data_IF_179794356707
#
_entry.id   IF_179794356707
#
_cell.length_a   1.000
_cell.length_b   1.000
_cell.length_c   1.000
_cell.angle_alpha   90.00
_cell.angle_beta   90.00
_cell.angle_gamma   90.00
#
_symmetry.space_group_name_H-M   'P 1'
#
loop_
_entity.id
_entity.type
_entity.pdbx_description
1 polymer ?
#
# COMPACT_ATOMS: atom_id res chain seq x y z
N UNK A 1 26.88 -49.46 23.24
CA UNK A 1 27.51 -47.60 23.12
C UNK A 1 26.07 -47.65 21.59
N UNK A 2 25.34 -47.25 21.78
CA UNK A 2 24.24 -46.63 20.92
C UNK A 2 23.90 -45.23 20.55
N UNK A 3 24.31 -44.74 19.26
CA UNK A 3 24.20 -43.51 19.31
C UNK A 3 23.19 -42.99 18.27
N UNK A 4 22.03 -42.15 18.91
CA UNK A 4 20.42 -42.08 18.34
C UNK A 4 20.51 -40.55 17.29
N UNK A 5 20.56 -41.90 15.72
CA UNK A 5 20.48 -40.79 14.41
C UNK A 5 18.71 -40.34 14.55
N UNK A 6 18.66 -39.39 14.99
CA UNK A 6 16.73 -38.82 15.05
C UNK A 6 17.02 -37.39 15.35
N UNK A 7 16.45 -36.41 14.81
CA UNK A 7 16.54 -35.14 15.20
C UNK A 7 17.70 -33.68 14.48
N UNK A 8 17.15 -33.50 13.04
CA UNK A 8 17.64 -32.62 12.52
C UNK A 8 16.44 -32.35 11.44
N UNK A 9 15.67 -31.01 11.43
CA UNK A 9 15.30 -30.51 10.93
C UNK A 9 13.77 -30.29 11.06
N UNK A 10 13.62 -29.18 11.99
CA UNK A 10 12.05 -28.58 12.51
C UNK A 10 12.41 -27.02 12.11
N UNK A 11 12.85 -26.63 11.02
CA UNK A 11 13.59 -25.17 10.90
C UNK A 11 11.83 -24.08 11.63
N UNK A 12 12.56 -23.43 12.38
CA UNK A 12 12.13 -22.16 13.18
C UNK A 12 11.16 -21.49 11.59
N UNK A 13 10.12 -21.84 11.65
CA UNK A 13 9.58 -20.73 10.97
C UNK A 13 8.44 -19.78 12.11
N UNK A 14 8.90 -18.64 12.25
CA UNK A 14 7.45 -17.80 12.91
C UNK A 14 6.52 -16.84 12.73
N UNK A 15 5.81 -18.50 12.95
CA UNK A 15 4.58 -18.04 12.34
C UNK A 15 4.24 -16.82 13.47
N UNK A 16 4.06 -15.48 12.91
CA UNK A 16 3.75 -14.23 13.31
C UNK A 16 2.01 -14.85 14.31
N UNK A 17 1.75 -15.38 15.39
CA UNK A 17 0.75 -15.41 16.27
C UNK A 17 0.26 -13.78 16.34
N UNK A 18 0.03 -13.16 15.78
CA UNK A 18 -0.88 -11.82 15.49
C UNK A 18 -1.88 -12.36 16.71
N UNK A 19 -2.13 -11.50 17.81
CA UNK A 19 -3.33 -11.83 18.76
C UNK A 19 -4.48 -11.74 18.11
N UNK A 20 -5.17 -12.66 18.12
CA UNK A 20 -7.03 -12.90 18.01
C UNK A 20 -7.58 -11.54 18.89
N UNK A 21 -7.60 -10.72 18.28
CA UNK A 21 -8.47 -9.40 18.94
C UNK A 21 -10.19 -10.03 19.05
N UNK A 22 -11.06 -10.09 19.98
CA UNK A 22 -12.46 -10.42 19.94
C UNK A 22 -13.16 -9.94 18.71
N UNK A 23 -13.62 -10.98 18.25
CA UNK A 23 -14.59 -11.53 17.17
C UNK A 23 -15.87 -10.93 17.59
N UNK A 24 -15.44 -9.88 17.03
CA UNK A 24 -16.88 -9.45 16.55
C UNK A 24 -18.26 -10.16 16.45
N UNK A 25 -19.46 -9.97 17.43
CA UNK A 25 -20.61 -10.92 16.81
C UNK A 25 -20.93 -11.09 15.89
N UNK A 26 -20.83 -10.11 14.90
CA UNK A 26 -20.82 -10.38 13.50
C UNK A 26 -20.13 -10.47 12.26
N UNK A 27 -19.40 -11.35 12.64
CA UNK A 27 -18.33 -11.68 12.03
C UNK A 27 -18.48 -13.35 11.06
N UNK A 28 -18.00 -13.19 9.70
CA UNK A 28 -18.37 -14.91 9.47
C UNK A 28 -16.31 -15.45 8.96
N UNK A 29 -16.40 -16.46 9.05
CA UNK A 29 -14.88 -16.88 8.72
C UNK A 29 -14.64 -17.16 7.16
N UNK A 30 -15.43 -17.43 6.37
CA UNK A 30 -15.66 -17.55 4.82
C UNK A 30 -16.61 -16.33 4.18
N UNK A 31 -16.00 -15.82 3.21
CA UNK A 31 -17.11 -15.06 1.94
C UNK A 31 -16.88 -15.60 0.82
N UNK A 32 -17.56 -15.74 -0.20
CA UNK A 32 -17.91 -15.82 -1.35
C UNK A 32 -18.96 -14.75 -2.10
N UNK A 33 -18.38 -14.03 -3.06
CA UNK A 33 -19.33 -13.39 -3.98
C UNK A 33 -18.88 -13.61 -5.35
N UNK A 34 -20.00 -13.34 -6.18
CA UNK A 34 -20.59 -13.19 -7.77
C UNK A 34 -20.23 -11.74 -8.26
N UNK A 35 -20.93 -11.13 -7.47
CA UNK A 35 -21.46 -9.78 -7.94
C UNK A 35 -21.62 -8.94 -7.01
N UNK A 36 -20.91 -8.78 -6.08
CA UNK A 36 -21.01 -7.52 -4.55
C UNK A 36 -22.70 -7.66 -3.87
N UNK A 37 -23.33 -6.25 -3.47
CA UNK A 37 -24.51 -6.47 -2.85
C UNK A 37 -25.72 -7.45 -3.00
N UNK A 38 -25.59 -7.97 -4.73
CA UNK A 38 -27.02 -8.82 -5.31
C UNK A 38 -26.50 -9.54 -5.10
N UNK A 39 -25.62 -10.66 -5.00
CA UNK A 39 -24.72 -12.09 -5.05
C UNK A 39 -23.45 -12.12 -4.27
N UNK A 40 -23.80 -12.10 -2.79
CA UNK A 40 -23.11 -12.93 -1.47
C UNK A 40 -23.16 -13.79 -1.05
N UNK A 41 -22.82 -14.33 -0.16
CA UNK A 41 -23.14 -15.28 0.67
C UNK A 41 -23.33 -14.68 2.24
N UNK A 42 -22.46 -13.62 2.02
CA UNK A 42 -22.53 -13.01 3.74
C UNK A 42 -22.46 -11.03 3.24
N UNK A 43 -23.54 -10.59 4.22
CA UNK A 43 -23.71 -8.95 3.83
C UNK A 43 -22.93 -8.21 4.12
N UNK A 44 -23.36 -6.97 3.15
CA UNK A 44 -21.80 -6.14 3.42
C UNK A 44 -21.49 -5.65 4.34
N UNK A 45 -22.66 -4.97 5.59
CA UNK A 45 -22.38 -4.67 6.70
C UNK A 45 -21.92 -6.41 7.68
N UNK A 46 -20.79 -6.99 7.31
CA UNK A 46 -20.52 -8.19 8.33
C UNK A 46 -18.62 -7.87 8.09
N UNK A 47 -18.40 -8.28 9.01
CA UNK A 47 -17.17 -8.49 8.97
C UNK A 47 -16.68 -9.70 8.89
N UNK A 48 -15.51 -9.71 7.69
CA UNK A 48 -15.16 -11.19 7.43
C UNK A 48 -13.70 -11.43 8.14
N UNK A 49 -13.63 -12.75 8.69
CA UNK A 49 -12.27 -12.99 9.32
C UNK A 49 -11.48 -14.52 9.25
N UNK A 50 -10.92 -14.15 8.21
CA UNK A 50 -10.12 -15.45 7.45
C UNK A 50 -10.15 -15.13 5.70
N UNK A 51 -11.08 -15.92 5.21
CA UNK A 51 -11.06 -15.86 3.70
C UNK A 51 -12.36 -15.37 2.86
N UNK A 52 -12.14 -14.31 1.93
CA UNK A 52 -13.07 -13.81 1.27
C UNK A 52 -12.44 -13.93 -0.18
N UNK A 53 -13.84 -14.50 -0.94
CA UNK A 53 -13.68 -14.73 -2.90
C UNK A 53 -14.25 -14.10 -3.32
N UNK A 54 -13.86 -13.72 -4.56
CA UNK A 54 -14.93 -12.40 -5.09
C UNK A 54 -14.62 -12.68 -6.82
N UNK A 55 -15.57 -13.20 -7.35
CA UNK A 55 -15.54 -13.55 -9.09
C UNK A 55 -15.86 -13.20 -9.79
N UNK A 56 -16.14 -11.43 -9.65
CA UNK A 56 -16.45 -10.45 -10.23
C UNK A 56 -15.92 -9.25 -9.11
N UNK A 57 -16.61 -9.01 -8.17
CA UNK A 57 -17.09 -7.99 -7.31
C UNK A 57 -17.34 -8.19 -5.41
N UNK A 58 -16.73 -8.16 -4.40
CA UNK A 58 -17.06 -8.35 -3.42
C UNK A 58 -17.20 -7.10 -2.23
N UNK A 59 -17.54 -6.86 -1.31
CA UNK A 59 -18.01 -5.65 -0.46
C UNK A 59 -18.45 -6.38 1.19
N UNK A 60 -17.71 -5.79 1.84
CA UNK A 60 -17.78 -5.75 3.41
C UNK A 60 -17.42 -4.55 3.84
N UNK A 61 -18.07 -4.56 5.61
CA UNK A 61 -17.21 -3.89 6.40
C UNK A 61 -16.09 -3.40 6.60
N UNK A 62 -15.38 -4.83 7.49
CA UNK A 62 -13.84 -5.20 7.66
C UNK A 62 -13.76 -6.45 7.05
N UNK A 63 -12.49 -6.62 6.80
CA UNK A 63 -11.68 -7.90 6.87
C UNK A 63 -10.45 -7.79 7.58
N UNK A 64 -10.02 -9.23 8.50
CA UNK A 64 -9.23 -9.66 9.27
C UNK A 64 -8.55 -10.60 8.36
N UNK A 65 -7.72 -10.91 6.97
CA UNK A 65 -7.01 -12.56 6.35
C UNK A 65 -7.32 -11.49 4.94
N UNK A 66 -7.23 -12.61 3.92
CA UNK A 66 -7.25 -12.27 3.19
C UNK A 66 -8.47 -12.30 1.65
N UNK A 67 -8.45 -11.26 1.32
CA UNK A 67 -9.43 -10.94 0.13
C UNK A 67 -9.18 -11.32 -1.07
N UNK A 68 -9.20 -11.88 -2.10
CA UNK A 68 -9.25 -12.34 -3.43
C UNK A 68 -9.64 -12.41 -4.26
N UNK A 69 -9.96 -12.09 -5.67
CA UNK A 69 -11.18 -11.50 -6.52
C UNK A 69 -10.95 -10.65 -7.48
N UNK A 70 -11.70 -10.15 -8.82
CA UNK A 70 -11.13 -9.10 -9.43
C UNK A 70 -11.12 -7.96 -8.50
N UNK A 71 -12.42 -7.57 -7.94
CA UNK A 71 -12.95 -6.48 -7.53
C UNK A 71 -12.85 -6.34 -5.76
N UNK A 72 -11.99 -6.03 -4.59
CA UNK A 72 -11.75 -6.42 -3.55
C UNK A 72 -12.62 -5.10 -2.62
N UNK A 73 -13.50 -5.01 -2.58
CA UNK A 73 -13.52 -3.73 -1.51
C UNK A 73 -13.97 -3.86 -0.36
N UNK A 74 -13.89 -3.35 0.71
CA UNK A 74 -13.60 -3.27 2.22
C UNK A 74 -14.29 -1.74 2.54
N UNK A 75 -15.17 -1.56 3.17
CA UNK A 75 -15.04 -0.08 3.91
C UNK A 75 -15.02 0.21 5.04
N UNK A 76 -14.39 0.04 5.95
CA UNK A 76 -13.49 0.33 6.82
C UNK A 76 -12.16 -0.07 6.62
N UNK A 77 -11.73 -1.07 7.62
CA UNK A 77 -10.65 -1.77 7.60
C UNK A 77 -10.04 -2.76 7.22
N UNK A 78 -9.08 -3.29 6.18
CA UNK A 78 -8.27 -4.28 6.22
C UNK A 78 -7.10 -4.83 7.44
N UNK A 79 -6.94 -5.86 7.75
CA UNK A 79 -5.66 -5.84 8.22
C UNK A 79 -5.73 -7.21 7.51
N UNK A 80 -4.27 -7.84 6.82
CA UNK A 80 -4.14 -8.72 6.26
C UNK A 80 -3.69 -8.30 4.58
N UNK A 81 -4.25 -9.30 3.78
CA UNK A 81 -3.90 -8.77 2.00
C UNK A 81 -5.06 -8.80 1.14
N UNK A 82 -5.11 -8.15 -0.14
CA UNK A 82 -6.11 -8.05 -1.47
C UNK A 82 -5.60 -8.11 -1.98
N UNK A 83 -5.77 -9.45 -3.40
CA UNK A 83 -5.20 -9.54 -4.00
C UNK A 83 -6.14 -9.35 -5.66
N UNK A 84 -5.86 -8.70 -6.66
CA UNK A 84 -6.86 -8.85 -7.38
C UNK A 84 -6.92 -7.89 -8.43
N UNK A 85 -7.64 -7.38 -9.22
CA UNK A 85 -7.46 -6.24 -10.06
C UNK A 85 -8.19 -4.73 -9.77
N UNK A 86 -8.50 -4.72 -8.53
CA UNK A 86 -9.18 -3.75 -8.20
C UNK A 86 -9.50 -3.99 -6.46
N UNK A 87 -8.45 -3.35 -5.91
CA UNK A 87 -8.54 -3.42 -4.50
C UNK A 87 -8.64 -1.88 -3.29
N UNK A 88 -9.63 -1.96 -3.03
CA UNK A 88 -10.24 -1.00 -1.86
C UNK A 88 -10.44 -1.27 -0.66
N UNK A 89 -9.61 -0.01 0.35
CA UNK A 89 -9.90 0.00 1.74
C UNK A 89 -10.52 1.31 2.28
N UNK A 90 -11.07 1.45 2.31
CA UNK A 90 -12.11 2.62 2.88
C UNK A 90 -11.57 3.70 3.98
N UNK A 91 -10.97 3.02 4.89
CA UNK A 91 -10.35 3.88 5.62
C UNK A 91 -8.81 3.50 5.77
N UNK A 92 -8.64 2.15 7.00
CA UNK A 92 -7.31 1.61 7.50
C UNK A 92 -6.87 0.32 6.41
N UNK A 93 -5.57 0.02 5.86
CA UNK A 93 -5.09 -0.74 5.75
C UNK A 93 -3.69 -1.42 6.39
N UNK A 94 -3.40 -2.54 6.67
CA UNK A 94 -2.20 -2.60 7.43
C UNK A 94 -2.03 -4.15 6.95
N UNK A 95 -1.09 -4.18 6.25
CA UNK A 95 -0.68 -5.50 5.13
C UNK A 95 -0.17 -5.24 3.41
N UNK A 96 -0.71 -5.69 2.38
CA UNK A 96 -0.25 -5.78 0.85
C UNK A 96 -1.85 -5.84 0.67
N UNK A 97 -1.55 -4.85 -0.68
CA UNK A 97 -2.30 -5.18 -1.62
C UNK A 97 -1.57 -5.14 -3.11
N UNK A 98 -2.29 -6.48 -3.51
CA UNK A 98 -1.56 -6.99 -5.27
C UNK A 98 -2.43 -6.36 -6.58
N UNK A 99 -2.08 -5.80 -7.22
CA UNK A 99 -3.31 -5.84 -8.62
C UNK A 99 -2.88 -4.90 -9.48
N UNK A 100 -3.86 -4.17 -10.21
CA UNK A 100 -3.87 -3.28 -11.05
C UNK A 100 -3.93 -1.91 -10.35
N UNK A 101 -5.22 -1.66 -9.80
CA UNK A 101 -5.31 -0.47 -9.25
C UNK A 101 -5.11 -1.06 -7.75
N UNK A 102 -4.83 -0.45 -6.98
CA UNK A 102 -4.92 -0.06 -5.15
C UNK A 102 -5.17 1.33 -4.80
N UNK A 103 -6.57 0.87 -3.87
CA UNK A 103 -6.53 2.21 -2.83
C UNK A 103 -6.78 2.29 -1.50
N UNK A 104 -6.42 3.14 -0.86
CA UNK A 104 -6.71 2.94 0.24
C UNK A 104 -6.77 4.28 0.90
N UNK A 105 -7.51 4.46 2.24
CA UNK A 105 -7.15 5.94 3.27
C UNK A 105 -5.49 6.15 3.84
N UNK A 106 -5.67 5.62 4.98
CA UNK A 106 -4.33 4.97 5.63
C UNK A 106 -3.91 3.85 5.56
N UNK A 107 -2.74 3.62 4.77
CA UNK A 107 -2.49 2.41 4.39
C UNK A 107 -0.86 2.61 4.84
N UNK A 108 -1.05 1.29 6.10
CA UNK A 108 0.74 0.44 6.71
C UNK A 108 0.98 -0.54 6.13
N UNK A 109 1.74 -0.82 4.94
CA UNK A 109 2.60 -2.13 4.34
C UNK A 109 3.11 -1.81 3.27
N UNK A 110 2.70 -2.74 2.59
CA UNK A 110 3.09 -2.76 1.00
C UNK A 110 1.79 -3.11 -0.14
N UNK A 111 1.62 -2.03 -0.65
CA UNK A 111 0.43 -2.12 -2.34
C UNK A 111 1.84 -1.97 -3.32
N UNK A 112 1.42 -3.03 -4.12
CA UNK A 112 2.22 -3.33 -5.71
C UNK A 112 0.92 -2.93 -5.99
N UNK A 113 1.35 -2.26 -7.55
CA UNK A 113 0.24 -2.49 -8.86
C UNK A 113 0.58 -2.02 -9.82
N UNK A 114 -0.22 -1.02 -10.48
CA UNK A 114 0.07 -0.49 -11.84
C UNK A 114 -0.18 1.17 -11.17
N UNK A 115 -1.48 1.20 -10.64
CA UNK A 115 -1.98 2.64 -10.08
C UNK A 115 -2.26 2.01 -8.46
N UNK A 116 -0.99 3.14 -7.40
CA UNK A 116 -1.81 3.12 -6.50
C UNK A 116 -1.89 4.68 -5.76
N UNK A 117 -2.98 4.21 -5.08
CA UNK A 117 -3.68 5.96 -4.59
C UNK A 117 -3.75 5.80 -3.02
N UNK A 118 -3.40 6.75 -2.24
CA UNK A 118 -3.38 6.66 -0.54
C UNK A 118 -3.69 8.14 -0.52
N UNK A 119 -4.74 7.85 0.67
CA UNK A 119 -4.69 9.58 1.61
C UNK A 119 -3.29 9.32 2.29
N UNK A 120 -2.71 8.43 3.14
CA UNK A 120 -1.61 8.49 3.69
C UNK A 120 -1.23 6.74 3.54
N UNK A 121 0.11 6.94 3.52
CA UNK A 121 1.06 5.69 3.23
C UNK A 121 2.21 5.85 4.42
N UNK A 122 2.22 4.70 4.81
CA UNK A 122 3.79 3.67 5.45
C UNK A 122 4.21 2.55 4.94
N UNK A 123 5.53 2.46 4.36
CA UNK A 123 5.71 1.47 4.17
C UNK A 123 6.66 1.36 2.66
N UNK A 124 6.43 0.71 1.94
CA UNK A 124 6.76 0.28 0.19
C UNK A 124 6.04 0.75 -0.46
N UNK A 125 5.87 1.13 -1.23
CA UNK A 125 4.96 1.32 -2.46
C UNK A 125 5.28 0.94 -4.17
N UNK A 126 5.39 0.37 -4.77
CA UNK A 126 5.70 -0.15 -6.14
C UNK A 126 4.24 0.06 -6.86
N UNK A 127 4.60 0.90 -8.13
CA UNK A 127 3.48 1.47 -9.22
C UNK A 127 3.82 1.35 -10.70
N UNK A 128 3.66 0.92 -11.46
CA UNK A 128 4.30 0.46 -12.67
C UNK A 128 3.93 1.33 -13.69
N UNK A 129 3.15 2.13 -13.47
CA UNK A 129 2.53 3.58 -13.73
C UNK A 129 2.47 4.57 -12.88
N UNK A 130 2.36 4.73 -11.60
CA UNK A 130 2.24 5.31 -10.83
C UNK A 130 1.62 5.75 -9.27
N UNK A 131 2.37 6.32 -8.42
CA UNK A 131 1.54 6.54 -7.21
C UNK A 131 1.39 7.47 -6.72
N UNK A 132 0.21 7.68 -5.96
CA UNK A 132 -0.70 9.14 -5.72
C UNK A 132 -0.33 9.37 -4.26
N UNK A 133 -0.07 9.96 -3.49
CA UNK A 133 -0.16 10.35 -2.14
C UNK A 133 -1.09 11.61 -1.94
N UNK A 134 -2.35 11.56 -1.46
CA UNK A 134 -2.71 12.88 -1.02
C UNK A 134 -2.38 13.85 0.19
N UNK A 135 -1.61 12.69 1.62
CA UNK A 135 -1.72 13.82 2.11
C UNK A 135 -0.22 13.33 2.60
N UNK A 136 -0.03 12.63 3.84
CA UNK A 136 1.78 12.28 3.66
C UNK A 136 1.90 10.58 3.26
N UNK A 137 2.50 10.41 2.46
CA UNK A 137 3.81 9.73 2.31
C UNK A 137 4.92 9.41 2.86
N UNK A 138 5.13 8.36 3.48
CA UNK A 138 6.37 7.72 4.49
C UNK A 138 6.75 6.68 4.31
N UNK A 139 8.49 6.46 3.85
CA UNK A 139 8.92 5.26 3.69
C UNK A 139 9.57 5.10 1.66
N UNK A 140 9.68 4.10 1.20
CA UNK A 140 10.02 4.10 -0.31
C UNK A 140 8.62 3.77 -1.13
N UNK A 141 8.63 4.93 -2.23
CA UNK A 141 7.82 4.75 -3.18
C UNK A 141 8.84 4.82 -4.38
N UNK A 142 8.12 3.93 -5.35
CA UNK A 142 8.74 3.45 -6.79
C UNK A 142 7.68 3.47 -7.47
N UNK A 143 8.05 4.25 -8.79
CA UNK A 143 7.27 3.84 -9.91
C UNK A 143 7.53 5.12 -10.80
N UNK A 144 6.93 4.82 -12.29
CA UNK A 144 7.38 5.73 -13.69
C UNK A 144 6.65 7.04 -12.88
N UNK A 145 5.64 6.96 -12.77
CA UNK A 145 4.97 8.68 -11.65
C UNK A 145 5.19 8.76 -10.59
N UNK A 146 5.46 9.47 -9.73
CA UNK A 146 5.19 9.39 -8.34
C UNK A 146 4.80 10.98 -8.15
N UNK A 147 3.85 11.32 -7.32
CA UNK A 147 3.14 12.45 -7.31
C UNK A 147 3.03 12.58 -5.84
N UNK A 148 3.14 13.29 -4.80
CA UNK A 148 2.86 13.54 -3.35
C UNK A 148 2.48 14.81 -3.10
N UNK A 149 1.01 14.76 -3.00
CA UNK A 149 0.16 16.33 -2.73
C UNK A 149 0.59 17.27 -2.11
N UNK A 150 1.04 16.47 -0.44
CA UNK A 150 1.51 17.43 0.61
C UNK A 150 2.64 17.00 1.39
N UNK A 151 3.12 15.63 1.73
CA UNK A 151 4.27 15.44 2.23
C UNK A 151 4.69 13.87 1.78
N UNK A 152 6.01 14.43 0.94
CA UNK A 152 7.10 12.62 1.09
C UNK A 152 7.83 13.35 2.41
N UNK A 153 8.07 12.19 2.89
CA UNK A 153 8.98 11.64 3.77
C UNK A 153 10.27 10.31 4.08
N UNK A 154 10.84 10.49 3.12
CA UNK A 154 11.75 9.11 2.65
C UNK A 154 12.28 9.35 1.37
N UNK A 155 12.31 8.03 0.43
CA UNK A 155 12.82 8.21 -0.73
C UNK A 155 12.19 7.77 -1.72
N UNK A 156 11.67 8.43 -3.01
CA UNK A 156 11.01 8.25 -4.05
C UNK A 156 11.93 8.05 -4.81
N UNK A 157 11.62 6.84 -5.84
CA UNK A 157 12.43 6.68 -6.66
C UNK A 157 11.68 6.73 -8.33
N UNK A 158 11.98 7.02 -9.18
CA UNK A 158 10.61 6.83 -10.19
C UNK A 158 11.20 8.02 -12.01
N UNK A 159 10.70 7.88 -12.85
CA UNK A 159 11.12 8.72 -14.03
C UNK A 159 10.91 10.24 -13.65
N UNK A 160 9.51 10.51 -13.44
CA UNK A 160 8.94 11.57 -12.57
C UNK A 160 8.40 11.57 -11.09
N UNK A 161 9.38 12.07 -10.28
CA UNK A 161 8.95 12.94 -8.99
C UNK A 161 8.07 14.36 -8.92
N UNK A 162 7.26 14.33 -8.06
CA UNK A 162 6.68 15.52 -7.43
C UNK A 162 6.05 15.69 -6.32
N UNK A 163 6.81 16.05 -5.10
CA UNK A 163 6.22 16.61 -3.60
C UNK A 163 6.18 18.12 -3.90
N UNK A 164 4.78 18.32 -2.95
CA UNK A 164 4.77 19.61 -2.41
C UNK A 164 6.11 19.74 -1.19
N UNK A 165 6.15 19.43 -0.27
CA UNK A 165 7.29 18.98 0.70
C UNK A 165 8.28 17.73 0.81
N UNK A 166 8.87 17.75 0.57
CA UNK A 166 10.12 16.82 0.21
C UNK A 166 10.66 16.43 1.81
N UNK A 167 10.92 15.67 2.29
CA UNK A 167 12.05 15.33 3.61
C UNK A 167 12.80 14.00 3.05
N UNK A 168 13.58 14.04 2.87
CA UNK A 168 14.37 12.89 2.02
C UNK A 168 15.19 12.91 0.42
N UNK A 169 14.97 11.88 -0.18
CA UNK A 169 15.48 11.75 -1.49
C UNK A 169 14.83 11.29 -2.17
N UNK A 170 14.85 12.08 -3.46
CA UNK A 170 14.10 12.28 -4.64
C UNK A 170 15.01 11.14 -5.59
N UNK A 171 15.20 10.76 -6.94
CA UNK A 171 16.14 9.91 -7.54
C UNK A 171 14.77 10.17 -8.62
N UNK A 172 15.37 10.50 -10.37
CA UNK A 172 14.52 10.49 -11.17
C UNK A 172 14.97 11.04 -12.26
N UNK A 173 14.71 11.57 -13.44
CA UNK A 173 15.03 12.12 -15.05
C UNK A 173 14.67 13.75 -14.44
N UNK A 174 13.26 13.73 -13.66
CA UNK A 174 12.66 14.98 -13.54
C UNK A 174 11.93 14.46 -11.83
N UNK A 175 12.65 15.60 -11.26
CA UNK A 175 12.45 15.95 -9.73
C UNK A 175 11.58 17.32 -9.56
N UNK A 176 10.63 17.60 -9.01
CA UNK A 176 10.17 18.65 -8.29
C UNK A 176 10.08 18.85 -7.29
N UNK A 177 9.98 19.74 -6.32
CA UNK A 177 9.37 20.33 -5.07
C UNK A 177 9.19 21.59 -4.37
N UNK A 178 8.10 21.96 -4.24
CA UNK A 178 7.98 23.14 -3.55
C UNK A 178 8.91 23.60 -2.41
N UNK A 179 9.34 23.01 -0.86
CA UNK A 179 9.88 22.66 0.19
C UNK A 179 10.86 21.42 -0.19
N UNK A 180 11.94 21.65 -0.18
CA UNK A 180 13.42 20.15 -0.09
C UNK A 180 14.23 20.43 1.31
N UNK A 181 13.90 19.63 2.51
CA UNK A 181 14.61 18.84 3.06
C UNK A 181 15.22 17.28 2.77
N UNK A 182 16.79 17.84 2.33
CA UNK A 182 17.09 16.52 1.68
C UNK A 182 17.62 16.64 0.02
N UNK A 183 17.84 15.62 -0.57
CA UNK A 183 18.32 15.90 -1.77
C UNK A 183 17.10 15.31 -2.94
N UNK A 184 17.32 15.68 -4.22
CA UNK A 184 17.10 15.38 -5.76
C UNK A 184 18.45 15.19 -6.00
N UNK A 185 18.40 13.82 -7.18
CA UNK A 185 19.31 13.60 -8.05
C UNK A 185 18.44 12.95 -9.52
N UNK A 186 18.76 13.88 -10.32
CA UNK A 186 17.95 13.52 -11.52
C UNK A 186 18.59 14.80 -12.52
N UNK A 187 18.08 14.54 -13.95
CA UNK A 187 18.43 15.24 -15.20
C UNK A 187 18.18 17.06 -14.75
N UNK A 188 17.25 17.05 -14.22
CA UNK A 188 16.03 17.86 -13.82
C UNK A 188 15.74 18.20 -12.45
N UNK A 189 16.64 18.90 -11.66
CA UNK A 189 15.52 19.18 -10.24
C UNK A 189 15.32 20.89 -10.19
N UNK A 190 14.00 20.74 -9.53
CA UNK A 190 13.83 22.23 -9.77
C UNK A 190 12.62 22.36 -7.90
N UNK A 191 13.06 23.40 -7.33
CA UNK A 191 12.03 23.76 -6.11
C UNK A 191 11.67 25.27 -6.53
N UNK A 192 10.71 25.11 -5.72
CA UNK A 192 9.62 26.78 -5.52
C UNK A 192 9.09 26.49 -6.49
N UNK A 193 7.87 27.85 -5.78
CA UNK A 193 6.80 28.35 -6.67
C UNK A 193 7.08 29.91 -7.62
N UNK A 194 8.67 30.12 -7.00
CA UNK A 194 8.45 31.60 -7.26
C UNK A 194 10.14 32.06 -7.80
N UNK A 195 10.96 30.87 -7.19
CA UNK A 195 11.91 31.01 -7.86
C UNK A 195 12.58 30.11 -8.19
N UNK A 196 12.24 29.55 -9.37
CA UNK A 196 12.64 28.30 -9.91
C UNK A 196 13.94 28.13 -10.38
N UNK A 197 14.49 27.13 -9.08
CA UNK A 197 16.09 27.03 -9.23
C UNK A 197 15.86 26.05 -9.51
N UNK A 198 16.03 25.78 -11.36
CA UNK A 198 17.07 24.46 -11.74
C UNK A 198 18.55 24.18 -11.26
N UNK A 199 18.44 22.97 -11.47
CA UNK A 199 19.43 22.55 -10.80
C UNK A 199 19.90 20.98 -11.40
N UNK A 200 21.14 21.57 -11.81
CA UNK A 200 21.46 19.74 -13.00
C UNK A 200 21.62 18.51 -12.22
N UNK A 201 21.24 17.49 -12.53
CA UNK A 201 22.16 16.34 -11.76
C UNK A 201 22.04 16.08 -10.34
N UNK A 202 22.28 16.89 -9.38
CA UNK A 202 22.29 17.00 -7.88
C UNK A 202 21.36 18.15 -7.26
N UNK A 203 20.51 18.14 -6.40
CA UNK A 203 20.11 19.28 -5.70
C UNK A 203 20.22 18.99 -4.20
N UNK A 204 20.75 19.87 -3.09
CA UNK A 204 20.38 19.54 -1.92
C UNK A 204 20.27 20.64 -1.20
N UNK A 205 19.23 20.33 0.07
CA UNK A 205 19.19 21.40 1.47
C UNK A 205 18.33 21.12 2.70
N UNK A 206 19.16 21.40 3.64
CA UNK A 206 19.14 20.77 4.67
C UNK A 206 18.70 21.76 6.00
#
# INVERSE_FOLDING_TARGET
MRKNIVSFILILTPVVLLPFQVISAKSSPLQISIWGRDLQLVSSNRTITGLKLNLGYGENFRIYGVDFGLGNFIHENVRGGQVGLANGAGKNLIGFQAGLVNYGGDMTGVPVGLINISNKMTGIRAGFIGNFGMDTVRGLDIGIINIHVRHLKGVCIGIINFSDELTGLQIGLFNSARTVKGVQIGLLNVRGPHDRKFMPIVYASF
#
